data_IF_379439430142
#
_entry.id   IF_379439430142
#
_cell.length_a   1.000
_cell.length_b   1.000
_cell.length_c   1.000
_cell.angle_alpha   90.00
_cell.angle_beta   90.00
_cell.angle_gamma   90.00
#
_symmetry.space_group_name_H-M   'P 1'
#
loop_
_entity.id
_entity.type
_entity.pdbx_description
1 polymer ?
#
# COMPACT_ATOMS: atom_id res chain seq x y z
N UNK A 1 15.19 -18.29 18.41
CA UNK A 1 14.89 -17.84 17.34
C UNK A 1 15.19 -17.24 16.40
N UNK A 2 14.50 -17.19 15.70
CA UNK A 2 15.22 -16.59 14.17
C UNK A 2 14.60 -15.24 13.89
N UNK A 3 16.28 -14.19 13.87
CA UNK A 3 15.60 -12.80 13.99
C UNK A 3 15.15 -12.41 13.08
N UNK A 4 13.70 -11.66 12.66
CA UNK A 4 13.38 -11.07 11.57
C UNK A 4 13.93 -10.04 11.39
N UNK A 5 14.38 -10.11 9.96
CA UNK A 5 14.88 -8.45 9.52
C UNK A 5 13.81 -8.04 9.28
N UNK A 6 14.38 -6.69 9.83
CA UNK A 6 13.52 -5.28 9.26
C UNK A 6 13.11 -5.11 8.51
N UNK A 7 12.16 -5.03 7.64
CA UNK A 7 11.71 -4.66 6.10
C UNK A 7 10.88 -3.14 6.14
N UNK A 8 11.54 -1.76 5.10
CA UNK A 8 10.68 -0.93 5.45
C UNK A 8 9.74 -0.82 3.86
N UNK A 9 8.97 -0.40 4.34
CA UNK A 9 7.57 -0.29 2.92
C UNK A 9 7.64 1.01 2.23
N UNK A 10 8.12 1.07 0.87
CA UNK A 10 7.74 2.07 0.36
C UNK A 10 6.63 2.35 -0.57
N UNK A 11 5.69 3.28 -0.79
CA UNK A 11 4.98 3.46 -1.73
C UNK A 11 5.01 4.31 -2.36
N UNK A 12 5.38 4.70 -3.76
CA UNK A 12 6.00 5.32 -4.80
C UNK A 12 4.22 5.99 -4.99
N UNK A 13 3.90 6.81 -4.29
CA UNK A 13 2.51 7.66 -5.03
C UNK A 13 1.99 8.12 -6.02
N UNK A 14 2.64 8.42 -7.20
CA UNK A 14 2.28 9.19 -8.48
C UNK A 14 2.34 7.52 -9.26
N UNK A 15 3.07 6.49 -8.55
CA UNK A 15 3.20 5.23 -9.62
C UNK A 15 1.33 4.19 -9.28
N UNK A 16 1.01 4.73 -7.65
CA UNK A 16 0.18 3.67 -7.27
C UNK A 16 -1.44 3.80 -7.52
N UNK A 17 -1.70 2.71 -8.40
CA UNK A 17 -3.16 2.53 -9.30
C UNK A 17 -4.03 2.19 -8.23
N UNK A 18 -3.72 1.65 -6.66
CA UNK A 18 -5.09 1.65 -6.03
C UNK A 18 -5.42 0.43 -5.62
N UNK A 19 -5.12 -0.93 -6.35
CA UNK A 19 -5.39 -1.86 -6.82
C UNK A 19 -5.63 -3.27 -5.62
N UNK A 20 -5.29 -2.73 -4.29
CA UNK A 20 -5.32 -3.52 -3.03
C UNK A 20 -4.41 -4.23 -3.10
N UNK A 21 -4.03 -4.92 -3.89
CA UNK A 21 -2.83 -5.99 -3.50
C UNK A 21 -1.98 -6.22 -2.80
N UNK A 22 -1.38 -5.18 -2.17
CA UNK A 22 -0.28 -5.01 -1.02
C UNK A 22 -1.10 -4.95 -0.02
N UNK A 23 -2.53 -4.58 0.05
CA UNK A 23 -3.14 -4.61 1.47
C UNK A 23 -4.06 -6.49 1.77
N UNK A 24 -4.41 -6.70 0.82
CA UNK A 24 -4.96 -7.54 0.28
C UNK A 24 -3.91 -9.27 0.88
N UNK A 25 -2.36 -8.71 0.46
CA UNK A 25 -1.40 -10.13 0.79
C UNK A 25 -0.66 -9.57 1.80
N UNK A 26 -0.92 -8.62 2.70
CA UNK A 26 0.28 -8.26 3.53
C UNK A 26 0.01 -9.09 4.37
N UNK A 27 1.07 -10.14 4.83
CA UNK A 27 0.89 -10.74 6.21
C UNK A 27 0.47 -10.28 7.30
N UNK A 28 0.97 -9.32 7.58
CA UNK A 28 1.33 -8.04 8.36
C UNK A 28 -0.22 -7.51 8.79
N UNK A 29 -1.06 -7.18 8.29
CA UNK A 29 -2.58 -6.47 7.74
C UNK A 29 -2.22 -4.94 7.96
N UNK A 30 -1.06 -4.36 7.89
CA UNK A 30 -0.36 -2.99 8.25
C UNK A 30 -0.46 -1.92 7.32
N UNK A 31 -1.30 -2.12 6.04
CA UNK A 31 -1.67 -1.30 5.18
C UNK A 31 -3.01 -1.27 4.93
N UNK A 32 -3.56 0.27 4.15
CA UNK A 32 -4.97 0.15 4.06
C UNK A 32 -4.79 1.02 2.91
N UNK A 33 -5.99 1.72 2.45
CA UNK A 33 -5.89 2.73 1.61
C UNK A 33 -5.94 4.07 1.97
N UNK A 34 -5.43 5.19 1.10
CA UNK A 34 -5.39 6.08 1.31
C UNK A 34 -6.85 7.23 1.22
N UNK A 35 -7.14 7.73 1.13
CA UNK A 35 -8.03 8.70 1.67
C UNK A 35 -7.67 10.00 0.11
N UNK A 36 -6.83 10.31 -0.17
CA UNK A 36 -5.76 11.12 -0.46
C UNK A 36 -6.28 10.90 -1.85
N UNK A 37 -5.70 11.44 -3.40
CA UNK A 37 -5.63 11.30 -4.76
C UNK A 37 -3.50 11.63 -4.97
N UNK A 38 -3.35 11.03 -5.54
CA UNK A 38 -1.51 11.51 -6.20
C UNK A 38 -1.95 12.56 -7.40
N UNK A 39 -1.00 13.03 -7.65
CA UNK A 39 -0.74 14.30 -9.08
C UNK A 39 -1.81 13.82 -9.81
N UNK A 40 -1.95 12.10 -10.15
CA UNK A 40 -2.66 11.99 -11.55
C UNK A 40 -3.82 11.60 -11.19
N UNK A 41 -4.50 12.49 -9.99
CA UNK A 41 -5.95 11.91 -9.90
C UNK A 41 -6.68 10.72 -9.59
N UNK A 42 -5.59 9.81 -9.31
CA UNK A 42 -6.07 8.34 -9.14
C UNK A 42 -6.71 8.44 -7.62
N UNK A 43 -7.86 7.90 -7.69
CA UNK A 43 -8.05 7.31 -5.76
C UNK A 43 -7.89 5.83 -6.33
N UNK A 44 -7.79 5.77 -4.97
CA UNK A 44 -7.51 4.34 -4.49
C UNK A 44 -8.80 3.68 -4.91
N UNK A 45 -9.30 2.64 -5.46
CA UNK A 45 -10.54 2.22 -5.92
C UNK A 45 -11.28 1.93 -4.47
N UNK A 46 -12.43 2.99 -4.32
CA UNK A 46 -13.42 2.74 -3.52
C UNK A 46 -14.57 2.42 -4.12
N UNK A 47 -15.38 1.30 -4.93
CA UNK A 47 -16.37 0.45 -4.19
C UNK A 47 -16.62 -0.19 -3.30
#
# INVERSE_FOLDING_TARGET
MSQRARARVVVIWDRCKGCGFCIEFCPRGILKFSEEFNERGAHPHMS
#
